data_IF_511476794889
#
_entry.id   IF_511476794889
#
_cell.length_a   1.000
_cell.length_b   1.000
_cell.length_c   1.000
_cell.angle_alpha   90.00
_cell.angle_beta   90.00
_cell.angle_gamma   90.00
#
_symmetry.space_group_name_H-M   'P 1'
#
loop_
_entity.id
_entity.type
_entity.pdbx_description
1 polymer ?
#
# COMPACT_ATOMS: atom_id res chain seq x y z
N UNK A 1 4.89 -13.55 16.14
CA UNK A 1 4.67 -11.89 16.18
C UNK A 1 3.87 -11.19 16.61
N UNK A 2 3.76 -9.88 17.43
CA UNK A 2 2.28 -9.72 18.03
C UNK A 2 1.80 -8.25 16.77
N UNK A 3 0.91 -7.53 16.88
CA UNK A 3 0.17 -6.09 16.49
C UNK A 3 1.08 -5.16 16.48
N UNK A 4 1.72 -5.19 17.92
CA UNK A 4 2.70 -3.87 17.77
C UNK A 4 3.97 -4.23 17.45
N UNK A 5 4.66 -5.44 17.64
CA UNK A 5 6.11 -5.81 17.12
C UNK A 5 5.66 -5.63 15.51
N UNK A 6 4.36 -6.07 14.98
CA UNK A 6 4.33 -5.87 13.24
C UNK A 6 4.12 -4.33 13.08
N UNK A 7 4.09 -3.44 13.59
CA UNK A 7 3.87 -1.72 13.41
C UNK A 7 5.18 -1.11 13.94
N UNK A 8 5.98 -2.01 15.00
CA UNK A 8 7.50 -1.27 14.75
C UNK A 8 8.17 -1.84 13.80
N UNK A 9 7.97 -2.80 13.08
CA UNK A 9 8.24 -3.69 11.71
C UNK A 9 8.57 -2.68 10.89
N UNK A 10 7.30 -1.93 10.51
CA UNK A 10 6.49 -1.21 9.62
C UNK A 10 7.97 -0.31 9.52
N UNK A 11 7.67 0.93 10.84
CA UNK A 11 8.35 1.44 10.74
C UNK A 11 10.36 1.14 10.42
N UNK A 12 10.77 0.64 11.18
CA UNK A 12 12.04 -0.36 10.56
C UNK A 12 12.00 -0.47 9.02
N UNK A 13 10.97 -1.20 8.67
CA UNK A 13 11.11 -1.38 7.02
C UNK A 13 10.88 0.04 5.92
N UNK A 14 10.67 1.51 6.84
CA UNK A 14 10.13 2.60 6.35
C UNK A 14 11.64 2.72 6.58
N UNK A 15 12.18 3.35 7.60
CA UNK A 15 13.69 3.58 7.43
C UNK A 15 14.78 2.78 6.78
N UNK A 16 14.76 1.50 6.22
CA UNK A 16 15.58 0.97 5.45
C UNK A 16 15.49 1.34 4.42
N UNK A 17 13.96 1.25 3.76
CA UNK A 17 13.82 2.11 2.18
C UNK A 17 13.95 3.70 1.99
N UNK A 18 14.14 4.19 2.97
CA UNK A 18 13.99 5.36 2.75
C UNK A 18 12.51 5.78 2.74
N UNK A 19 11.50 5.31 2.97
CA UNK A 19 10.10 5.80 3.05
C UNK A 19 10.05 7.05 4.36
N UNK A 20 9.01 7.42 4.17
CA UNK A 20 8.32 8.30 5.57
C UNK A 20 7.78 7.94 6.42
N UNK A 21 7.77 7.65 7.75
CA UNK A 21 7.63 6.78 8.44
C UNK A 21 5.80 6.71 8.71
N UNK A 22 5.50 7.84 8.62
CA UNK A 22 4.01 8.65 8.96
C UNK A 22 3.83 8.07 7.32
N UNK A 23 3.42 8.05 6.31
CA UNK A 23 3.14 7.51 4.88
C UNK A 23 3.15 5.76 5.66
N UNK A 24 4.47 5.28 5.81
CA UNK A 24 4.13 3.82 5.79
C UNK A 24 3.47 3.43 6.77
N UNK A 25 3.08 3.82 7.98
CA UNK A 25 2.23 3.42 9.14
C UNK A 25 0.62 3.65 8.53
N UNK A 26 0.34 4.78 8.11
CA UNK A 26 -0.55 5.00 7.54
C UNK A 26 -1.03 4.28 6.57
N UNK A 27 -0.37 4.10 5.62
CA UNK A 27 -0.81 2.99 4.38
C UNK A 27 -0.94 1.52 4.90
N UNK A 28 -0.33 1.43 6.00
CA UNK A 28 -0.48 -0.75 6.88
C UNK A 28 -1.47 -0.45 7.43
N UNK A 29 -2.09 0.45 7.87
CA UNK A 29 -3.28 1.04 8.52
C UNK A 29 -4.18 0.99 7.47
N UNK A 30 -4.58 1.75 6.38
CA UNK A 30 -5.42 1.47 5.60
C UNK A 30 -5.43 0.12 4.75
N UNK A 31 -4.29 -0.56 4.77
CA UNK A 31 -4.37 -2.14 3.80
C UNK A 31 -5.21 -3.28 4.61
N UNK A 32 -4.32 -2.93 6.19
CA UNK A 32 -4.85 -4.28 6.86
C UNK A 32 -5.88 -3.82 8.10
N UNK A 33 -6.02 -2.86 8.53
CA UNK A 33 -7.07 -2.52 9.39
C UNK A 33 -6.43 -3.11 10.86
N UNK A 34 -4.85 -3.14 11.08
CA UNK A 34 -3.90 -4.08 12.18
C UNK A 34 -4.72 -5.58 12.29
N UNK A 35 -5.62 -5.70 11.29
CA UNK A 35 -6.52 -7.15 11.76
C UNK A 35 -5.46 -8.38 11.35
N UNK A 36 -5.33 -9.04 12.55
CA UNK A 36 -4.81 -10.79 12.54
C UNK A 36 -4.89 -11.09 11.38
N UNK A 37 -6.18 -11.45 10.96
CA UNK A 37 -6.25 -12.28 9.66
C UNK A 37 -6.18 -12.09 8.52
N UNK A 38 -5.85 -10.37 8.67
CA UNK A 38 -5.05 -9.90 6.96
C UNK A 38 -3.91 -10.02 7.20
N UNK A 39 -3.47 -9.82 7.86
CA UNK A 39 -1.70 -9.67 8.43
C UNK A 39 -1.03 -11.20 8.13
N UNK A 40 -1.83 -12.06 8.97
CA UNK A 40 -1.12 -13.38 9.16
C UNK A 40 -1.50 -14.67 8.39
N UNK A 41 -2.96 -14.22 7.42
CA UNK A 41 -3.89 -15.13 6.94
C UNK A 41 -5.32 -15.52 7.75
N UNK A 42 -5.91 -16.24 7.24
CA UNK A 42 -6.14 -16.31 5.56
C UNK A 42 -6.91 -15.39 5.25
N UNK A 43 -7.15 -14.41 5.63
CA UNK A 43 -7.97 -13.49 4.78
C UNK A 43 -6.97 -13.37 3.51
N UNK A 44 -8.32 -13.43 2.49
CA UNK A 44 -7.77 -13.03 0.84
C UNK A 44 -9.18 -11.51 0.59
N UNK A 45 -8.33 -11.12 -0.20
CA UNK A 45 -9.14 -9.99 -0.97
C UNK A 45 -10.11 -9.95 -1.96
N UNK A 46 -10.82 -9.34 -2.09
CA UNK A 46 -11.50 -9.55 -3.71
C UNK A 46 -10.79 -9.73 -5.24
N UNK A 47 -9.71 -9.40 -5.53
CA UNK A 47 -8.89 -9.87 -6.60
C UNK A 47 -7.49 -10.34 -6.01
N UNK A 48 -8.01 -11.38 -4.92
CA UNK A 48 -6.37 -12.60 -4.35
C UNK A 48 -5.85 -11.59 -3.74
N UNK A 49 -5.76 -10.17 -3.30
CA UNK A 49 -5.00 -9.52 -2.37
C UNK A 49 -4.81 -10.22 -1.01
N UNK A 50 -3.65 -10.47 -0.24
CA UNK A 50 -3.10 -10.84 1.13
C UNK A 50 -2.24 -10.28 1.57
N UNK A 51 -1.77 -10.50 2.88
CA UNK A 51 -1.13 -9.92 3.94
C UNK A 51 -1.04 -8.62 4.08
N UNK A 52 -0.14 -7.63 4.91
CA UNK A 52 -0.08 -6.53 5.47
C UNK A 52 -0.34 -5.38 4.27
N UNK A 53 0.22 -5.50 3.51
CA UNK A 53 0.21 -4.53 1.78
C UNK A 53 -0.84 -4.87 0.70
N UNK A 54 -1.51 -6.09 1.06
CA UNK A 54 -2.46 -6.68 0.04
C UNK A 54 -1.99 -6.46 -0.93
N UNK A 55 -0.94 -7.20 -1.71
CA UNK A 55 -0.68 -7.56 -2.73
C UNK A 55 -1.26 -8.26 -3.62
N UNK A 56 -1.82 -8.21 -4.55
CA UNK A 56 -2.30 -9.05 -5.65
C UNK A 56 -1.17 -9.74 -6.01
N UNK A 57 -1.71 -11.00 -6.55
CA UNK A 57 -0.80 -12.19 -7.20
C UNK A 57 0.30 -11.77 -7.95
N UNK A 58 -0.13 -10.81 -9.07
CA UNK A 58 0.55 -10.18 -10.01
C UNK A 58 1.68 -9.23 -9.25
N UNK A 59 1.73 -8.65 -8.06
CA UNK A 59 2.35 -7.29 -8.08
C UNK A 59 3.25 -8.84 -6.90
N UNK A 60 2.59 -9.76 -6.17
CA UNK A 60 3.76 -10.38 -5.35
C UNK A 60 4.59 -11.30 -6.21
N UNK A 61 4.41 -11.48 -7.36
CA UNK A 61 5.00 -12.41 -8.72
C UNK A 61 5.84 -11.35 -9.26
N UNK A 62 6.23 -9.76 -8.97
CA UNK A 62 7.03 -8.88 -9.28
C UNK A 62 7.52 -8.86 -8.46
N UNK A 63 7.15 -8.54 -7.22
CA UNK A 63 8.51 -7.98 -5.94
C UNK A 63 8.81 -8.73 -4.29
N UNK A 64 7.57 -9.95 -4.63
CA UNK A 64 7.92 -10.79 -3.27
C UNK A 64 8.58 -12.12 -4.14
N UNK A 65 9.11 -12.69 -2.52
CA UNK A 65 9.60 -13.69 -2.31
C UNK A 65 9.06 -15.27 -2.26
N UNK A 66 8.79 -15.78 -3.53
CA UNK A 66 8.65 -17.57 -3.26
C UNK A 66 6.85 -17.61 -3.53
N UNK A 67 5.76 -18.32 -3.16
CA UNK A 67 4.89 -18.65 -3.08
C UNK A 67 3.75 -17.33 -2.50
N UNK A 68 2.67 -16.77 -3.52
CA UNK A 68 1.76 -15.73 -2.58
C UNK A 68 1.15 -16.09 -1.20
N UNK A 69 1.33 -17.00 -0.65
CA UNK A 69 1.04 -17.28 0.61
C UNK A 69 2.22 -16.81 1.62
N UNK A 70 3.32 -16.11 1.16
CA UNK A 70 4.10 -15.56 1.77
C UNK A 70 4.09 -14.49 1.85
N UNK A 71 2.80 -13.49 1.39
CA UNK A 71 2.74 -12.25 2.07
C UNK A 71 1.81 -12.33 2.99
N UNK A 72 1.50 -13.07 3.71
CA UNK A 72 1.05 -13.43 5.28
C UNK A 72 2.09 -13.44 6.35
N UNK A 73 3.64 -13.66 5.73
CA UNK A 73 4.88 -13.03 6.85
C UNK A 73 4.99 -11.62 6.59
N UNK A 74 4.50 -10.89 7.68
CA UNK A 74 5.60 -9.58 7.51
C UNK A 74 6.37 -9.21 7.07
N UNK A 75 7.43 -9.81 7.17
CA UNK A 75 8.65 -8.93 7.23
C UNK A 75 8.89 -9.28 5.35
N UNK A 76 8.42 -10.36 4.93
CA UNK A 76 8.29 -10.74 3.42
C UNK A 76 7.62 -9.62 2.52
N UNK A 77 6.41 -9.56 3.35
CA UNK A 77 5.23 -8.64 2.62
C UNK A 77 6.15 -6.82 2.72
N UNK A 78 6.59 -6.75 3.68
CA UNK A 78 7.09 -5.29 4.21
C UNK A 78 8.36 -5.23 3.02
N UNK A 79 8.88 -6.05 2.76
CA UNK A 79 10.47 -5.98 2.12
C UNK A 79 9.57 -6.21 0.57
N UNK A 80 8.61 -6.73 0.36
CA UNK A 80 7.81 -6.83 -1.33
C UNK A 80 7.52 -5.09 -0.92
N UNK A 81 6.98 -4.69 -0.29
CA UNK A 81 6.39 -3.21 -0.15
C UNK A 81 7.39 -2.40 -0.77
N UNK A 82 8.28 -2.36 0.79
CA UNK A 82 9.56 -1.65 0.15
C UNK A 82 9.85 -1.44 -1.16
N UNK A 83 10.17 -2.73 -1.57
CA UNK A 83 10.96 -2.53 -3.07
C UNK A 83 9.70 -1.56 -3.80
N UNK A 84 8.48 -2.18 -3.78
CA UNK A 84 7.55 -1.51 -4.78
C UNK A 84 7.43 0.31 -4.53
N UNK A 85 7.26 0.45 -3.15
CA UNK A 85 7.59 1.81 -3.01
C UNK A 85 8.59 2.46 -3.26
N UNK A 86 9.92 2.11 -3.12
CA UNK A 86 10.85 2.75 -4.16
C UNK A 86 10.83 2.78 -5.31
N UNK A 87 10.42 1.95 -6.44
CA UNK A 87 10.06 2.13 -7.70
C UNK A 87 9.28 3.24 -8.33
N UNK A 88 7.73 3.33 -7.35
CA UNK A 88 6.67 4.09 -7.59
C UNK A 88 7.63 5.61 -7.40
N UNK A 89 8.05 5.27 -6.03
CA UNK A 89 8.76 6.73 -5.59
C UNK A 89 9.77 7.81 -6.23
N UNK A 90 10.60 6.70 -7.15
CA UNK A 90 12.06 6.54 -8.11
C UNK A 90 10.72 7.06 -9.23
N UNK A 91 10.22 6.43 -9.77
CA UNK A 91 8.78 6.59 -11.28
C UNK A 91 8.46 8.46 -11.08
N UNK A 92 8.00 8.50 -9.51
CA UNK A 92 6.99 9.89 -9.93
C UNK A 92 8.17 10.80 -9.08
N UNK A 93 9.72 10.60 -9.09
CA UNK A 93 9.96 12.14 -8.70
C UNK A 93 10.09 12.07 -7.08
N UNK A 94 9.93 11.27 -6.35
CA UNK A 94 9.70 11.70 -4.65
C UNK A 94 7.95 12.28 -4.94
N UNK A 95 7.36 11.88 -5.53
CA UNK A 95 6.10 12.54 -5.46
C UNK A 95 5.17 11.29 -5.05
N UNK A 96 4.94 11.78 -3.13
CA UNK A 96 4.34 10.54 -2.71
C UNK A 96 2.86 10.56 -2.68
N UNK A 97 2.09 11.17 -3.34
CA UNK A 97 0.66 11.33 -3.59
C UNK A 97 0.58 10.46 -4.99
N UNK A 98 1.49 11.08 -5.90
CA UNK A 98 1.16 10.38 -7.07
C UNK A 98 1.80 8.84 -7.33
N UNK A 99 2.84 8.34 -6.11
CA UNK A 99 3.23 7.27 -6.06
C UNK A 99 2.07 6.49 -5.15
N UNK A 100 1.57 6.42 -4.49
CA UNK A 100 0.39 6.01 -3.41
C UNK A 100 -1.00 6.09 -4.13
N UNK A 101 -0.96 6.73 -5.27
CA UNK A 101 -2.31 6.84 -5.87
C UNK A 101 -1.72 5.37 -7.41
N UNK A 102 -0.66 5.39 -7.99
CA UNK A 102 -0.16 4.34 -8.44
C UNK A 102 -0.24 2.89 -7.66
N UNK A 103 0.22 3.09 -6.29
CA UNK A 103 0.67 1.93 -5.43
C UNK A 103 -1.09 0.87 -6.09
N UNK A 104 -2.38 2.26 -5.24
CA UNK A 104 -3.70 1.62 -5.35
C UNK A 104 -4.13 1.30 -6.71
N UNK A 105 -3.92 2.36 -7.62
CA UNK A 105 -4.65 2.38 -9.23
C UNK A 105 -3.75 1.74 -10.00
N UNK A 106 -2.68 1.23 -10.24
CA UNK A 106 -1.67 1.06 -11.17
C UNK A 106 -1.04 2.17 -11.61
N UNK A 107 0.31 2.05 -11.89
CA UNK A 107 1.22 3.60 -12.24
C UNK A 107 0.84 3.59 -13.67
N UNK A 108 0.67 2.55 -14.55
CA UNK A 108 0.05 2.57 -15.70
C UNK A 108 -0.97 4.26 -15.88
N UNK A 109 -1.91 4.37 -15.17
CA UNK A 109 -2.88 5.33 -15.12
C UNK A 109 -2.37 6.58 -15.27
N UNK A 110 -1.27 6.90 -14.49
CA UNK A 110 -0.53 8.13 -14.47
C UNK A 110 0.44 8.49 -15.45
N UNK A 111 1.16 7.06 -15.95
CA UNK A 111 2.08 7.56 -16.74
C UNK A 111 1.82 7.59 -18.87
N UNK A 112 0.45 6.38 -18.32
CA UNK A 112 -0.21 6.62 -19.60
C UNK A 112 -1.77 6.37 -19.93
N UNK A 113 -2.07 7.64 -19.53
CA UNK A 113 -3.41 7.96 -19.58
C UNK A 113 -4.36 7.50 -20.52
N UNK A 114 -3.91 7.94 -21.90
CA UNK A 114 -4.15 7.38 -23.06
C UNK A 114 -4.71 5.72 -23.22
N UNK A 115 -3.67 5.49 -22.56
CA UNK A 115 -3.71 3.41 -22.80
C UNK A 115 -4.97 3.34 -21.79
N UNK A 116 -4.76 3.81 -20.85
CA UNK A 116 -5.14 3.03 -19.64
C UNK A 116 -6.31 3.96 -18.76
N UNK A 117 -6.77 4.83 -19.38
CA UNK A 117 -7.18 6.14 -18.89
C UNK A 117 -6.54 6.55 -17.56
N UNK A 118 -7.33 7.72 -17.17
CA UNK A 118 -7.26 8.08 -16.08
C UNK A 118 -7.08 7.53 -14.78
N UNK A 119 -6.02 8.20 -13.17
CA UNK A 119 -6.90 6.83 -11.86
C UNK A 119 -7.75 7.53 -11.48
N UNK A 120 -8.66 6.37 -11.34
CA UNK A 120 -9.97 6.45 -10.27
C UNK A 120 -10.13 7.45 -9.43
N UNK A 121 -11.24 7.57 -9.10
CA UNK A 121 -11.58 8.71 -8.04
C UNK A 121 -10.90 8.36 -6.21
N UNK A 122 -11.33 6.98 -6.18
CA UNK A 122 -10.39 6.31 -5.09
C UNK A 122 -9.06 5.79 -5.17
N UNK A 123 -8.52 5.77 -6.11
CA UNK A 123 -6.69 5.62 -6.18
C UNK A 123 -6.41 7.49 -6.60
N UNK A 124 -7.31 8.08 -6.81
CA UNK A 124 -6.75 9.84 -6.42
C UNK A 124 -7.04 10.22 -5.08
N UNK A 125 -8.17 10.02 -4.21
CA UNK A 125 -8.45 9.63 -2.69
C UNK A 125 -7.31 9.19 -1.69
N UNK A 126 -7.20 8.11 -2.14
CA UNK A 126 -5.82 6.84 -1.42
C UNK A 126 -4.70 7.82 -1.54
N UNK A 127 -4.25 7.90 -2.52
CA UNK A 127 -2.66 9.06 -2.49
C UNK A 127 -2.76 10.29 -1.80
N UNK A 128 -4.20 10.99 -2.06
CA UNK A 128 -3.73 12.54 -1.42
C UNK A 128 -4.39 12.24 0.51
N UNK A 129 -4.82 11.32 0.57
CA UNK A 129 -5.11 11.14 2.00
C UNK A 129 -3.86 10.45 2.62
N UNK A 130 -3.27 9.38 2.27
CA UNK A 130 -2.07 9.44 2.50
C UNK A 130 -0.50 9.72 2.46
N UNK A 131 -0.83 10.81 1.24
CA UNK A 131 0.44 11.39 1.75
C UNK A 131 0.44 13.02 2.19
N UNK A 132 -0.89 12.98 2.63
CA UNK A 132 -1.02 14.05 3.93
C UNK A 132 -0.05 13.43 5.30
N UNK A 133 0.00 12.15 5.90
CA UNK A 133 0.75 11.81 6.71
C UNK A 133 2.76 12.19 6.73
N UNK A 134 2.81 12.31 5.34
CA UNK A 134 4.24 12.80 5.24
C UNK A 134 4.87 13.80 6.16
N UNK A 135 5.82 13.31 6.92
CA UNK A 135 6.65 14.19 8.12
C UNK A 135 5.72 14.09 9.18
N UNK A 136 4.55 13.72 9.68
CA UNK A 136 4.02 13.28 10.45
C UNK A 136 4.93 12.48 11.30
N UNK A 137 5.85 12.89 12.26
CA UNK A 137 6.65 11.57 12.74
C UNK A 137 6.14 10.58 13.11
N UNK A 138 6.15 9.20 13.39
CA UNK A 138 5.57 7.80 14.02
C UNK A 138 6.23 8.27 15.62
N UNK A 139 6.12 9.60 16.21
CA UNK A 139 6.97 9.59 17.33
C UNK A 139 5.53 8.72 18.31
N UNK A 140 6.46 7.94 19.12
CA UNK A 140 5.84 7.17 20.07
C UNK A 140 4.89 7.91 21.04
N UNK A 141 3.88 7.65 20.76
CA UNK A 141 2.66 8.66 21.69
C UNK A 141 1.41 9.23 21.06
N UNK A 142 1.81 10.39 20.34
CA UNK A 142 0.78 11.02 19.40
C UNK A 142 0.37 10.17 18.15
N UNK A 143 -0.74 9.27 18.39
CA UNK A 143 -1.76 9.18 17.17
C UNK A 143 -1.82 10.24 16.61
N UNK A 144 -1.63 10.11 15.35
CA UNK A 144 -2.62 11.29 14.64
C UNK A 144 -3.50 11.09 14.68
N UNK A 145 -4.87 11.60 15.08
CA UNK A 145 -6.13 11.63 15.36
C UNK A 145 -6.56 11.33 14.34
N UNK A 146 -6.79 9.61 13.68
CA UNK A 146 -7.16 9.36 12.84
C UNK A 146 -8.83 9.36 12.75
N UNK A 147 -9.86 9.46 14.05
CA UNK A 147 -10.93 10.08 14.12
C UNK A 147 -11.15 11.17 13.79
N UNK A 148 -10.56 12.43 13.98
CA UNK A 148 -10.74 13.62 13.44
C UNK A 148 -11.05 13.87 11.77
N UNK A 149 -9.90 13.25 11.00
CA UNK A 149 -10.11 12.96 9.33
C UNK A 149 -11.74 12.09 9.52
N UNK A 150 -12.03 11.24 9.79
CA UNK A 150 -12.83 10.39 9.83
C UNK A 150 -14.48 10.87 10.08
N UNK A 151 -14.42 11.64 10.65
CA UNK A 151 -16.05 12.41 11.39
C UNK A 151 -16.70 13.16 9.95
N UNK A 152 -16.63 12.71 8.66
CA UNK A 152 -16.74 13.16 7.73
C UNK A 152 -17.82 12.19 6.63
N UNK A 153 -17.36 11.17 6.70
CA UNK A 153 -17.91 10.08 6.33
C UNK A 153 -17.79 8.55 6.55
N UNK A 154 -19.22 8.07 6.85
CA UNK A 154 -19.21 6.07 6.83
C UNK A 154 -17.95 5.59 5.86
N UNK A 155 -17.40 5.27 6.64
CA UNK A 155 -15.86 4.53 5.28
C UNK A 155 -17.10 2.61 5.59
N UNK A 156 -17.65 2.78 3.94
CA UNK A 156 -18.13 0.76 4.74
C UNK A 156 -16.91 -0.18 4.19
N UNK A 157 -16.17 -0.76 4.67
CA UNK A 157 -14.77 -1.43 4.73
C UNK A 157 -14.79 -2.89 3.43
N UNK A 158 -16.49 -2.80 3.54
CA UNK A 158 -16.55 -4.27 2.29
C UNK A 158 -16.77 -3.68 1.16
N UNK A 159 -16.37 -1.95 0.70
CA UNK A 159 -16.82 -1.32 -0.81
C UNK A 159 -15.49 -1.26 -1.71
N UNK A 160 -14.22 -1.74 -1.28
CA UNK A 160 -12.82 -1.50 -2.16
C UNK A 160 -12.38 -2.92 -2.42
N UNK A 161 -13.01 -4.07 -2.11
CA UNK A 161 -12.49 -5.16 -2.62
C UNK A 161 -12.77 -5.31 -4.53
N UNK A 162 -13.09 -4.40 -5.35
CA UNK A 162 -12.76 -4.07 -6.63
C UNK A 162 -12.41 -3.00 -7.18
N UNK A 163 -11.19 -2.66 -7.08
CA UNK A 163 -10.23 -2.14 -8.47
C UNK A 163 -9.49 -3.18 -9.51
N UNK A 164 -10.73 -3.54 -10.30
CA UNK A 164 -9.50 -4.34 -11.52
C UNK A 164 -8.10 -3.67 -11.25
N UNK A 165 -7.25 -4.28 -11.43
CA UNK A 165 -5.37 -3.77 -11.85
C UNK A 165 -5.66 -5.05 -13.24
N UNK A 166 -6.20 -4.99 -13.76
CA UNK A 166 -5.98 -5.36 -15.27
C UNK A 166 -5.18 -4.13 -15.91
N UNK A 167 -3.46 -4.29 -15.81
CA UNK A 167 -2.94 -3.56 -16.05
C UNK A 167 -1.74 -4.16 -16.48
N UNK A 168 -1.59 -5.46 -17.55
CA UNK A 168 -1.00 -6.08 -18.62
C UNK A 168 0.55 -5.18 -18.08
N UNK A 169 1.11 -6.42 -17.55
CA UNK A 169 2.76 -5.99 -17.82
C UNK A 169 3.66 -6.72 -18.94
N UNK A 170 3.29 -6.28 -19.91
CA UNK A 170 3.52 -6.84 -21.35
C UNK A 170 4.17 -5.57 -21.98
N UNK A 171 5.65 -4.84 -21.61
CA UNK A 171 6.24 -4.44 -23.02
C UNK A 171 8.04 -3.98 -21.94
N UNK A 172 8.75 -4.57 -21.46
CA UNK A 172 9.88 -4.63 -21.42
C UNK A 172 10.79 -5.70 -22.39
N UNK A 173 10.50 -6.38 -23.60
CA UNK A 173 11.65 -6.79 -24.20
C UNK A 173 11.52 -5.95 -25.87
N UNK A 174 12.72 -5.04 -25.44
CA UNK A 174 13.80 -4.87 -26.97
C UNK A 174 14.26 -3.53 -26.50
#
# INVERSE_FOLDING_TARGET
>A
MTIDQVKQLVLQKAAQYGIDPGVAYAQMERESGWRQDVIFGPYVGGAGERGISQFTPETWATYGSGPHTNAYDPNLALDAWGGYMTYLLGLFGGDYQKALTGYNGGPGHLTNPSRYGGPSAAALEYGSTLAAYRGSGADSGSRPDFLSIAQGGEFPWLAFGAVLAVGLFLAFRE
#
